data_IF_275405465394
#
_entry.id   IF_275405465394
#
_cell.length_a   1.000
_cell.length_b   1.000
_cell.length_c   1.000
_cell.angle_alpha   90.00
_cell.angle_beta   90.00
_cell.angle_gamma   90.00
#
_symmetry.space_group_name_H-M   'P 1'
#
loop_
_entity.id
_entity.type
_entity.pdbx_description
1 polymer ?
#
# COMPACT_ATOMS: atom_id res chain seq x y z
N UNK A 1 -29.39 -31.35 36.57
CA UNK A 1 -27.86 -31.25 35.99
C UNK A 1 -27.24 -31.97 34.38
N UNK A 2 -27.93 -32.62 33.87
CA UNK A 2 -27.50 -32.92 32.31
C UNK A 2 -27.84 -31.65 31.34
N UNK A 3 -28.68 -30.98 31.60
CA UNK A 3 -29.38 -29.58 30.48
C UNK A 3 -28.21 -28.87 31.01
N UNK A 4 -27.76 -28.39 32.17
CA UNK A 4 -26.55 -26.95 32.37
C UNK A 4 -25.19 -27.37 31.44
N UNK A 5 -24.80 -28.77 31.66
CA UNK A 5 -23.80 -29.31 30.77
C UNK A 5 -23.66 -28.73 29.25
N UNK A 6 -24.81 -29.13 28.58
CA UNK A 6 -25.07 -28.07 27.40
C UNK A 6 -25.36 -27.08 27.20
N UNK A 7 -25.33 -25.97 27.73
CA UNK A 7 -25.66 -24.52 27.64
C UNK A 7 -24.29 -24.20 28.04
N UNK A 8 -23.66 -24.61 29.18
CA UNK A 8 -22.49 -24.38 29.56
C UNK A 8 -21.37 -24.80 28.10
N UNK A 9 -21.32 -25.54 27.37
CA UNK A 9 -20.43 -25.91 26.61
C UNK A 9 -21.00 -25.23 24.44
N UNK A 10 -21.99 -24.85 25.04
CA UNK A 10 -22.51 -23.67 23.77
C UNK A 10 -21.82 -21.85 23.94
N UNK A 11 -21.98 -21.97 25.34
CA UNK A 11 -21.39 -20.34 25.70
C UNK A 11 -20.09 -20.61 25.52
N UNK A 12 -19.06 -21.72 25.47
CA UNK A 12 -17.86 -21.56 25.72
C UNK A 12 -17.39 -22.14 24.24
N UNK A 13 -17.85 -21.88 23.48
CA UNK A 13 -17.65 -22.41 22.21
C UNK A 13 -17.75 -20.98 21.45
N UNK A 14 -18.89 -20.30 21.91
CA UNK A 14 -19.27 -18.62 21.67
C UNK A 14 -17.90 -17.77 22.19
N UNK A 15 -16.88 -18.19 22.88
CA UNK A 15 -16.43 -17.31 23.56
C UNK A 15 -15.23 -17.71 22.88
N UNK A 16 -14.56 -19.07 22.72
CA UNK A 16 -13.59 -19.21 21.69
C UNK A 16 -13.37 -19.03 20.50
N UNK A 17 -14.32 -18.51 19.76
CA UNK A 17 -14.41 -17.90 18.39
C UNK A 17 -13.82 -16.45 18.32
N UNK A 18 -13.00 -15.49 19.77
CA UNK A 18 -13.11 -14.15 19.50
C UNK A 18 -11.80 -13.89 19.49
N UNK A 19 -10.54 -14.72 18.87
CA UNK A 19 -9.70 -14.68 18.73
C UNK A 19 -9.69 -13.29 17.65
N UNK A 20 -10.05 -12.44 17.73
CA UNK A 20 -10.16 -11.66 16.30
C UNK A 20 -8.47 -10.65 16.18
N UNK A 21 -8.15 -11.16 14.77
CA UNK A 21 -7.15 -10.33 14.22
C UNK A 21 -7.56 -9.25 13.75
N UNK A 22 -6.91 -7.88 14.64
CA UNK A 22 -7.53 -6.85 14.39
C UNK A 22 -7.16 -6.53 12.83
N UNK A 23 -8.12 -6.48 11.64
CA UNK A 23 -7.64 -5.63 10.49
C UNK A 23 -7.73 -4.10 10.48
N UNK A 24 -6.87 -3.73 10.21
CA UNK A 24 -6.45 -2.13 10.20
C UNK A 24 -6.08 -1.55 8.83
N UNK A 25 -6.08 -0.08 9.12
CA UNK A 25 -5.51 0.88 7.87
C UNK A 25 -4.46 1.67 8.36
N UNK A 26 -3.28 1.02 7.97
CA UNK A 26 -2.31 2.48 8.03
C UNK A 26 -2.30 3.32 6.76
N UNK A 27 -2.14 4.68 7.50
CA UNK A 27 -1.68 5.61 6.71
C UNK A 27 -0.98 6.55 7.14
N UNK A 28 -0.30 7.28 5.78
CA UNK A 28 0.42 8.19 5.90
C UNK A 28 0.00 9.70 5.04
N UNK A 29 -0.38 10.48 5.73
CA UNK A 29 -0.65 12.06 4.86
C UNK A 29 0.56 12.75 5.35
N UNK A 30 0.78 13.95 4.15
CA UNK A 30 1.49 14.64 4.09
C UNK A 30 1.03 15.49 3.59
N UNK A 31 0.63 16.54 3.55
CA UNK A 31 -0.05 18.13 2.97
C UNK A 31 0.74 19.05 2.31
N UNK A 32 1.63 19.18 1.99
CA UNK A 32 2.51 20.04 1.23
C UNK A 32 3.61 19.43 1.15
N UNK A 33 4.71 18.98 0.88
CA UNK A 33 6.58 19.09 0.45
C UNK A 33 7.07 19.67 -0.59
N UNK A 34 7.86 20.57 -0.83
CA UNK A 34 8.91 21.29 -1.28
C UNK A 34 9.75 19.71 -1.64
N UNK A 35 9.61 19.04 -2.98
CA UNK A 35 10.75 18.16 -2.96
C UNK A 35 12.33 18.73 -3.01
N UNK A 36 12.10 19.97 -3.14
CA UNK A 36 13.41 20.64 -3.67
C UNK A 36 13.87 21.19 -2.35
N UNK A 37 12.76 21.21 -0.77
CA UNK A 37 13.04 21.72 0.44
C UNK A 37 14.25 20.47 1.09
N UNK A 38 13.69 19.24 0.71
CA UNK A 38 14.91 17.80 1.13
C UNK A 38 16.00 18.28 0.31
N UNK A 39 16.69 18.94 -0.39
CA UNK A 39 17.76 19.18 -1.78
C UNK A 39 17.73 20.74 -1.94
N UNK A 40 17.76 21.61 -0.83
CA UNK A 40 18.21 23.09 -0.73
C UNK A 40 19.41 22.78 -0.78
N UNK A 41 20.30 22.06 -0.82
CA UNK A 41 21.78 22.20 -0.85
C UNK A 41 22.27 21.17 -1.59
N UNK A 42 21.94 20.36 -2.36
CA UNK A 42 22.00 19.55 -3.28
C UNK A 42 21.77 20.21 -4.48
N UNK A 43 23.01 20.67 -5.49
CA UNK A 43 22.67 21.12 -6.70
C UNK A 43 22.18 20.30 -7.88
N UNK A 44 22.26 19.23 -7.70
CA UNK A 44 21.78 17.76 -8.24
C UNK A 44 20.59 18.05 -8.51
N UNK A 45 19.81 18.49 -7.40
CA UNK A 45 18.23 18.63 -7.44
C UNK A 45 17.63 19.21 -8.21
N UNK A 46 17.57 19.73 -8.84
CA UNK A 46 17.06 20.83 -10.26
C UNK A 46 16.15 20.24 -11.18
N UNK A 47 15.12 19.87 -10.78
CA UNK A 47 14.26 20.73 -12.11
C UNK A 47 12.98 19.16 -12.14
N UNK A 48 12.49 18.64 -11.97
CA UNK A 48 11.70 17.07 -11.81
C UNK A 48 10.45 18.54 -10.91
N UNK A 49 10.22 19.20 -11.30
CA UNK A 49 8.79 20.17 -10.35
C UNK A 49 8.77 20.18 -8.67
N UNK A 50 7.69 20.04 -8.20
CA UNK A 50 7.74 19.93 -6.98
C UNK A 50 6.34 19.04 -6.11
N UNK A 51 6.44 18.13 -6.05
CA UNK A 51 5.62 17.34 -5.01
C UNK A 51 4.66 18.19 -4.00
N UNK A 52 3.53 18.09 -4.50
CA UNK A 52 2.12 19.25 -3.46
C UNK A 52 1.47 18.34 -2.59
N UNK A 53 1.44 17.34 -2.92
CA UNK A 53 0.59 16.43 -1.60
C UNK A 53 0.97 15.33 -1.68
N UNK A 54 1.28 13.95 -0.80
CA UNK A 54 1.01 12.71 -1.01
C UNK A 54 0.01 12.13 -0.12
N UNK A 55 -0.20 11.01 -0.09
CA UNK A 55 -1.17 10.03 1.08
C UNK A 55 -0.44 8.70 0.30
N UNK A 56 -0.08 8.17 1.08
CA UNK A 56 0.15 6.52 1.56
C UNK A 56 -0.76 5.81 2.28
N UNK A 57 -1.47 4.47 1.84
CA UNK A 57 -2.24 3.82 2.69
C UNK A 57 -2.08 2.37 2.33
N UNK A 58 -2.21 1.76 3.75
CA UNK A 58 -2.34 0.23 3.22
C UNK A 58 -3.20 -0.51 4.40
N UNK A 59 -4.30 -1.21 3.68
CA UNK A 59 -5.72 -2.02 4.12
C UNK A 59 -4.83 -2.96 4.14
N UNK A 60 -4.39 -3.43 5.74
CA UNK A 60 -3.95 -5.26 5.91
C UNK A 60 -5.20 -6.66 5.64
N UNK A 61 -6.54 -6.36 5.37
CA UNK A 61 -7.16 -6.75 5.16
C UNK A 61 -7.29 -7.39 3.90
N UNK A 62 -7.25 -6.65 3.10
CA UNK A 62 -7.55 -6.55 1.66
C UNK A 62 -5.95 -7.00 0.87
N UNK A 63 -4.86 -6.50 1.80
CA UNK A 63 -3.45 -6.56 1.21
C UNK A 63 -3.82 -5.58 0.32
N UNK A 64 -4.11 -3.98 0.05
CA UNK A 64 -4.28 -3.38 -0.60
C UNK A 64 -3.30 -1.95 -0.58
N UNK A 65 -2.39 -1.83 -1.46
CA UNK A 65 -1.80 -0.16 -1.70
C UNK A 65 -2.24 0.83 -1.89
N UNK A 66 -2.81 1.93 -1.60
CA UNK A 66 -2.86 2.70 -2.27
C UNK A 66 -1.96 4.06 -2.08
N UNK A 67 -1.83 4.52 -3.29
CA UNK A 67 -0.06 5.85 -3.37
C UNK A 67 -1.31 7.12 -4.07
N UNK A 68 -0.77 8.22 -3.75
CA UNK A 68 -1.59 9.31 -4.89
C UNK A 68 -0.10 10.48 -3.97
N UNK A 69 -0.51 11.12 -5.20
CA UNK A 69 0.54 12.64 -5.14
C UNK A 69 0.09 13.25 -6.45
N UNK A 70 0.32 15.02 -6.50
CA UNK A 70 0.64 15.40 -7.30
C UNK A 70 1.61 16.69 -7.17
N UNK A 71 1.97 16.43 -8.84
CA UNK A 71 3.07 16.91 -8.73
C UNK A 71 3.02 18.29 -9.97
N UNK A 72 3.60 19.02 -9.67
CA UNK A 72 3.53 20.93 -10.11
C UNK A 72 4.70 21.29 -10.95
N UNK A 73 4.52 22.39 -11.56
CA UNK A 73 5.82 23.02 -12.42
C UNK A 73 6.34 23.79 -11.29
N UNK A 74 7.99 23.72 -11.22
CA UNK A 74 8.46 24.76 -10.47
C UNK A 74 9.76 25.20 -11.40
N UNK A 75 9.88 26.50 -11.59
CA UNK A 75 10.94 27.08 -12.38
C UNK A 75 10.78 26.81 -13.95
N UNK A 76 10.12 26.52 -14.63
CA UNK A 76 10.00 25.87 -15.61
C UNK A 76 10.42 24.25 -16.34
N UNK A 77 10.31 23.67 -14.98
CA UNK A 77 10.48 22.31 -14.82
C UNK A 77 9.87 21.16 -14.09
N UNK A 78 9.21 20.64 -15.28
CA UNK A 78 7.95 19.53 -14.95
C UNK A 78 8.30 18.04 -14.48
N UNK A 79 7.89 17.08 -13.71
CA UNK A 79 8.03 15.83 -13.78
C UNK A 79 7.26 14.90 -14.51
N UNK A 80 7.67 13.75 -15.50
CA UNK A 80 7.47 13.52 -16.46
C UNK A 80 7.32 11.77 -15.82
N UNK A 81 7.61 11.42 -15.10
CA UNK A 81 7.83 10.19 -14.03
C UNK A 81 8.53 9.88 -12.86
N UNK A 82 8.04 8.95 -12.14
CA UNK A 82 8.75 8.85 -10.48
C UNK A 82 9.32 7.82 -10.39
N UNK A 83 10.15 7.33 -9.22
CA UNK A 83 10.74 5.49 -8.53
C UNK A 83 10.04 6.00 -7.13
N UNK A 84 9.77 4.76 -6.95
CA UNK A 84 9.27 4.85 -5.50
C UNK A 84 9.23 3.43 -4.87
N UNK A 85 10.02 3.50 -3.59
CA UNK A 85 10.20 2.60 -2.96
C UNK A 85 9.77 2.65 -1.42
N UNK A 86 8.85 1.35 -0.94
CA UNK A 86 8.30 1.57 0.21
C UNK A 86 8.59 0.33 1.28
N UNK A 87 8.97 0.73 2.11
CA UNK A 87 9.66 -0.67 3.24
C UNK A 87 9.25 -0.48 4.41
N UNK A 88 8.56 -1.06 4.84
CA UNK A 88 8.47 -1.52 6.05
C UNK A 88 9.55 -1.40 7.52
N UNK A 89 9.86 -0.94 8.33
CA UNK A 89 10.92 -0.81 9.54
C UNK A 89 12.02 0.12 8.79
N UNK A 90 12.01 1.08 8.01
CA UNK A 90 13.10 1.91 7.94
C UNK A 90 13.30 2.26 6.79
N UNK A 91 14.57 3.56 6.41
CA UNK A 91 14.70 3.38 4.75
C UNK A 91 15.72 2.21 4.16
N UNK A 92 15.78 2.50 2.98
CA UNK A 92 15.94 0.73 2.13
C UNK A 92 17.70 1.08 1.72
N UNK A 93 18.27 2.38 2.30
CA UNK A 93 19.27 2.84 2.32
C UNK A 93 20.92 3.41 3.28
N UNK A 94 19.67 3.64 4.67
CA UNK A 94 20.66 4.50 5.48
C UNK A 94 20.98 3.86 6.39
N UNK A 95 22.73 4.24 6.60
CA UNK A 95 23.22 4.32 7.98
C UNK A 95 23.69 2.83 8.56
N UNK A 96 23.72 1.48 8.29
CA UNK A 96 23.98 0.29 8.92
C UNK A 96 22.69 -0.51 9.09
N UNK A 97 21.45 0.02 9.11
CA UNK A 97 20.34 -0.53 9.38
C UNK A 97 20.21 -0.93 7.96
N UNK A 98 20.85 -2.36 8.05
CA UNK A 98 19.92 -3.22 5.94
C UNK A 98 18.64 -3.71 6.97
N UNK A 99 17.25 -2.99 6.24
CA UNK A 99 16.15 -4.06 5.96
C UNK A 99 16.26 -4.32 5.04
N UNK A 100 16.71 -5.34 4.31
CA UNK A 100 16.54 -5.82 2.71
C UNK A 100 18.39 -5.94 2.41
N UNK A 101 18.46 -7.48 2.36
CA UNK A 101 19.83 -7.32 0.98
C UNK A 101 19.01 -7.12 0.07
N UNK A 102 20.09 -7.26 -1.15
CA UNK A 102 20.31 -6.34 -2.62
C UNK A 102 19.18 -8.02 -3.12
N UNK A 103 18.02 -7.53 -3.57
CA UNK A 103 16.90 -8.38 -4.22
C UNK A 103 15.81 -8.96 -3.07
N UNK A 104 15.61 -7.60 -2.15
CA UNK A 104 14.15 -8.43 -0.91
C UNK A 104 13.09 -7.50 -1.39
N UNK A 105 13.31 -6.67 -1.73
CA UNK A 105 11.96 -5.31 -1.88
C UNK A 105 11.86 -4.84 -3.22
N UNK A 106 10.94 -4.24 -3.50
CA UNK A 106 10.42 -3.85 -5.05
C UNK A 106 10.66 -2.18 -5.14
N UNK A 107 10.65 -1.88 -6.21
CA UNK A 107 10.46 -0.72 -6.49
C UNK A 107 9.54 -0.35 -7.85
N UNK A 108 8.88 0.65 -7.49
CA UNK A 108 7.57 1.09 -8.62
C UNK A 108 8.52 2.01 -9.19
N UNK A 109 7.85 1.84 -10.77
CA UNK A 109 8.02 3.54 -11.53
C UNK A 109 6.99 3.42 -11.99
N UNK A 110 6.22 4.87 -12.36
CA UNK A 110 6.15 5.33 -13.22
C UNK A 110 6.02 6.56 -13.88
N UNK A 111 5.60 6.21 -15.21
CA UNK A 111 5.97 7.61 -16.51
C UNK A 111 4.23 8.06 -16.56
N UNK A 112 4.55 9.08 -16.33
CA UNK A 112 3.37 9.88 -16.46
C UNK A 112 3.13 10.24 -18.19
N UNK A 113 3.80 10.35 -18.65
CA UNK A 113 3.59 10.53 -20.19
C UNK A 113 2.83 9.69 -21.49
N UNK A 114 2.51 8.89 -21.28
CA UNK A 114 2.11 7.72 -21.42
C UNK A 114 0.33 7.57 -21.78
N UNK A 115 -0.64 8.69 -21.98
CA UNK A 115 -1.83 8.99 -22.40
C UNK A 115 -2.18 8.53 -20.57
N UNK A 116 -3.00 7.72 -20.13
CA UNK A 116 -3.48 7.26 -18.53
C UNK A 116 -2.28 7.06 -18.11
N UNK A 117 -0.93 6.84 -18.13
CA UNK A 117 0.40 6.49 -17.57
C UNK A 117 0.91 5.18 -17.89
N UNK A 118 1.87 4.74 -17.51
CA UNK A 118 2.30 3.48 -16.92
C UNK A 118 2.81 3.28 -16.01
N UNK A 119 2.45 2.31 -15.28
CA UNK A 119 3.27 1.85 -13.80
C UNK A 119 3.97 0.62 -14.15
N UNK A 120 4.94 0.29 -13.89
CA UNK A 120 6.28 -0.99 -13.51
C UNK A 120 6.50 -1.63 -12.40
N UNK A 121 7.12 -2.62 -12.30
CA UNK A 121 7.36 -2.94 -10.70
C UNK A 121 8.85 -3.92 -11.35
N UNK A 122 9.95 -3.87 -10.10
CA UNK A 122 10.75 -4.60 -10.34
C UNK A 122 11.23 -4.62 -8.65
N UNK A 123 12.18 -6.15 -8.91
CA UNK A 123 13.04 -6.13 -8.05
C UNK A 123 14.46 -4.49 -7.73
N UNK A 124 14.17 -4.51 -6.45
CA UNK A 124 15.15 -3.75 -5.79
C UNK A 124 16.30 -4.09 -5.51
N UNK A 125 17.63 -3.64 -6.55
CA UNK A 125 18.85 -4.44 -6.41
C UNK A 125 19.72 -3.44 -5.23
N UNK A 126 19.49 -2.88 -4.90
CA UNK A 126 20.20 -2.23 -3.20
C UNK A 126 20.85 -1.55 -3.86
N UNK A 127 22.58 -2.17 -5.13
CA UNK A 127 22.95 -1.15 -5.72
C UNK A 127 23.18 -0.36 -6.67
N UNK A 128 21.61 -0.46 -8.06
CA UNK A 128 22.01 0.33 -8.64
C UNK A 128 20.85 1.76 -8.64
N UNK A 129 19.91 1.36 -7.30
CA UNK A 129 19.06 2.58 -7.08
C UNK A 129 18.06 3.24 -7.97
N UNK A 130 18.29 3.34 -8.36
CA UNK A 130 16.78 4.22 -9.64
C UNK A 130 17.23 3.20 -10.78
N UNK A 131 18.50 2.82 -10.91
CA UNK A 131 18.82 1.74 -11.96
C UNK A 131 18.49 0.44 -11.89
N UNK A 132 17.39 0.03 -10.86
CA UNK A 132 17.48 -1.20 -10.66
C UNK A 132 16.64 -2.41 -12.26
N UNK A 133 15.73 -1.07 -12.79
CA UNK A 133 15.81 -1.62 -14.23
C UNK A 133 16.32 -2.37 -15.21
N UNK A 134 17.54 -2.32 -14.89
CA UNK A 134 18.59 -2.56 -15.85
C UNK A 134 19.28 -4.21 -15.58
N UNK A 135 19.60 -4.50 -14.55
CA UNK A 135 20.36 -4.97 -14.44
C UNK A 135 20.70 -5.80 -13.09
N UNK A 136 20.42 -6.73 -12.68
CA UNK A 136 19.72 -8.04 -13.40
C UNK A 136 17.96 -7.44 -13.42
N UNK A 137 18.17 -7.12 -14.66
CA UNK A 137 16.39 -6.73 -14.90
C UNK A 137 15.41 -7.97 -14.48
N UNK A 138 14.62 -7.68 -13.54
CA UNK A 138 14.20 -8.16 -12.56
C UNK A 138 12.75 -7.62 -12.66
N UNK A 139 11.82 -7.78 -13.99
CA UNK A 139 11.12 -7.10 -14.23
C UNK A 139 9.84 -7.81 -13.42
N UNK A 140 8.77 -7.52 -12.30
CA UNK A 140 7.21 -8.39 -11.93
C UNK A 140 6.54 -8.12 -12.59
N UNK A 141 6.27 -6.66 -12.93
CA UNK A 141 5.28 -6.91 -13.99
C UNK A 141 4.37 -5.22 -14.16
N UNK A 142 3.92 -5.19 -14.49
CA UNK A 142 2.97 -3.79 -15.68
C UNK A 142 1.79 -3.60 -14.88
N UNK A 143 1.23 -2.63 -14.01
CA UNK A 143 0.16 -2.39 -13.54
C UNK A 143 -0.58 -1.25 -14.01
N UNK A 144 -0.49 -1.16 -14.98
CA UNK A 144 -1.20 0.33 -15.21
C UNK A 144 -2.88 0.20 -15.02
N UNK A 145 -3.39 -0.86 -15.15
CA UNK A 145 -4.83 -0.76 -15.20
C UNK A 145 -5.70 -0.50 -13.59
N UNK A 146 -3.93 -0.50 -12.75
CA UNK A 146 -4.10 0.23 -11.17
C UNK A 146 -3.98 1.44 -11.33
N UNK A 147 -3.31 2.27 -12.34
CA UNK A 147 -2.93 3.20 -12.73
C UNK A 147 -3.76 4.55 -13.13
N UNK A 148 -3.74 5.85 -12.32
CA UNK A 148 -4.52 7.01 -12.66
C UNK A 148 -4.18 8.23 -12.85
N UNK A 149 -3.58 8.32 -14.03
CA UNK A 149 -2.85 9.95 -14.15
C UNK A 149 -3.85 10.64 -14.94
N UNK A 150 -3.89 12.11 -14.20
CA UNK A 150 -4.66 12.80 -14.54
C UNK A 150 -3.89 14.64 -14.89
N UNK A 151 -3.71 15.15 -15.87
CA UNK A 151 -3.09 15.87 -16.53
C UNK A 151 -4.07 17.33 -16.35
N UNK A 152 -3.58 18.18 -15.86
CA UNK A 152 -4.19 20.04 -15.90
C UNK A 152 -3.38 20.19 -16.44
N UNK A 153 -4.32 20.94 -17.91
CA UNK A 153 -3.70 21.00 -19.31
C UNK A 153 -3.24 20.14 -20.05
N UNK A 154 -3.29 18.95 -20.13
CA UNK A 154 -3.28 17.71 -20.75
C UNK A 154 -1.71 17.31 -20.59
N UNK A 155 -0.73 16.25 -20.90
CA UNK A 155 0.15 15.38 -20.66
C UNK A 155 1.50 16.21 -21.14
N UNK A 156 1.33 17.32 -22.39
CA UNK A 156 2.28 17.94 -23.17
C UNK A 156 2.62 19.33 -22.51
N UNK A 157 1.67 19.66 -21.55
CA UNK A 157 1.66 21.25 -20.85
C UNK A 157 2.42 21.68 -19.97
N UNK A 158 3.52 21.93 -20.25
CA UNK A 158 4.66 22.94 -19.55
C UNK A 158 4.21 23.57 -18.16
N UNK A 159 3.02 23.89 -18.02
CA UNK A 159 2.52 24.82 -17.18
C UNK A 159 1.41 24.22 -16.38
N UNK A 160 1.38 23.12 -16.16
CA UNK A 160 0.62 22.03 -15.58
C UNK A 160 0.60 21.31 -13.98
N UNK A 161 -0.15 20.85 -13.48
CA UNK A 161 0.33 19.83 -12.42
C UNK A 161 -0.66 18.26 -12.73
N UNK A 162 -0.16 17.64 -12.63
CA UNK A 162 -0.56 16.22 -12.83
C UNK A 162 -0.72 15.26 -11.53
N UNK A 163 -2.00 14.87 -11.05
CA UNK A 163 -2.12 14.57 -10.15
C UNK A 163 -2.16 12.89 -10.62
N UNK A 164 -1.51 12.01 -9.52
CA UNK A 164 -1.45 10.39 -10.01
C UNK A 164 -1.84 9.73 -9.01
N UNK A 165 -2.60 8.81 -9.20
CA UNK A 165 -2.71 7.52 -7.68
C UNK A 165 -2.40 5.91 -8.38
N UNK A 166 -2.47 5.40 -7.95
CA UNK A 166 -2.37 3.88 -7.62
C UNK A 166 -2.76 2.96 -6.89
N UNK A 167 -3.64 1.88 -6.73
CA UNK A 167 -4.33 1.17 -5.72
C UNK A 167 -3.87 -0.42 -6.37
N UNK A 168 -2.96 -0.87 -5.86
CA UNK A 168 -2.40 -2.32 -6.22
C UNK A 168 -2.54 -3.34 -5.00
N UNK A 169 -3.09 -4.51 -5.38
CA UNK A 169 -2.92 -5.90 -4.52
C UNK A 169 -1.70 -6.17 -4.42
N UNK A 170 -0.82 -5.98 -3.11
CA UNK A 170 0.61 -6.35 -2.83
C UNK A 170 0.78 -7.78 -3.12
N UNK A 171 -0.44 -8.66 -2.87
CA UNK A 171 -0.25 -10.25 -3.41
C UNK A 171 0.44 -10.45 -4.74
N UNK A 172 0.05 -9.71 -5.71
CA UNK A 172 0.54 -9.74 -6.64
C UNK A 172 1.90 -9.42 -7.29
N UNK A 173 2.80 -8.01 -5.73
CA UNK A 173 3.76 -7.98 -5.59
C UNK A 173 4.76 -9.37 -5.21
N UNK A 174 4.59 -9.28 -3.81
CA UNK A 174 5.13 -9.58 -2.91
C UNK A 174 4.80 -11.60 -2.92
N UNK A 175 4.16 -12.17 -3.83
CA UNK A 175 4.48 -13.51 -4.50
C UNK A 175 5.91 -13.58 -4.92
N UNK A 176 6.63 -14.57 -3.84
CA UNK A 176 8.12 -15.12 -4.21
C UNK A 176 8.08 -16.23 -5.67
N UNK A 177 7.22 -15.96 -6.22
CA UNK A 177 7.83 -16.81 -7.31
C UNK A 177 8.31 -16.04 -8.58
N UNK A 178 9.55 -16.75 -8.88
CA UNK A 178 10.55 -15.93 -10.38
C UNK A 178 11.19 -14.56 -9.48
N UNK A 179 11.15 -14.92 -7.77
CA UNK A 179 12.39 -13.74 -7.77
C UNK A 179 13.64 -13.86 -7.59
N UNK A 180 14.59 -13.54 -7.50
CA UNK A 180 15.87 -13.12 -6.84
C UNK A 180 16.48 -14.23 -6.06
N UNK A 181 15.61 -14.27 -4.59
CA UNK A 181 15.94 -14.23 -3.41
C UNK A 181 13.95 -15.10 -2.53
N UNK A 182 13.80 -15.84 -3.39
CA UNK A 182 12.25 -16.15 -2.64
C UNK A 182 11.72 -16.22 -1.25
N UNK A 183 13.05 -17.02 -0.95
CA UNK A 183 12.88 -16.89 0.55
C UNK A 183 13.36 -16.07 1.84
N UNK A 184 13.65 -15.00 1.10
CA UNK A 184 13.53 -13.97 1.66
C UNK A 184 13.25 -12.84 0.77
N UNK A 185 12.42 -12.93 0.00
CA UNK A 185 11.29 -11.72 -0.75
C UNK A 185 10.35 -10.90 0.17
N UNK A 186 10.75 -9.95 0.15
CA UNK A 186 9.47 -9.49 1.09
C UNK A 186 8.63 -8.21 0.08
N UNK A 187 9.43 -7.96 -1.35
CA UNK A 187 8.69 -6.81 -2.00
C UNK A 187 8.25 -5.45 -1.75
N UNK A 188 6.88 -5.37 -1.26
CA UNK A 188 5.94 -4.29 -0.74
C UNK A 188 5.94 -4.46 0.52
N UNK A 189 6.52 -3.31 1.59
CA UNK A 189 5.83 -4.11 3.21
C UNK A 189 5.47 -2.62 3.97
N UNK A 190 4.58 -2.62 4.64
CA UNK A 190 4.24 -1.63 5.49
C UNK A 190 3.99 -2.18 7.09
N UNK A 191 4.46 -1.23 8.27
CA UNK A 191 4.87 -1.76 9.28
C UNK A 191 4.06 -0.30 9.97
N UNK A 192 4.08 -0.13 11.60
CA UNK A 192 3.98 0.60 12.09
C UNK A 192 4.46 2.09 11.79
N UNK A 193 6.25 1.80 11.18
CA UNK A 193 6.76 3.04 10.49
C UNK A 193 7.38 2.65 9.56
N UNK A 194 6.78 3.27 8.26
CA UNK A 194 7.18 3.26 6.55
C UNK A 194 8.78 4.15 5.95
N UNK A 195 9.15 3.70 5.48
CA UNK A 195 10.81 4.57 5.01
C UNK A 195 9.97 4.55 3.78
N UNK A 196 9.68 5.40 2.94
CA UNK A 196 9.62 6.02 1.88
C UNK A 196 11.19 6.72 0.90
N UNK A 197 11.07 6.42 -0.27
CA UNK A 197 11.98 6.67 -1.34
C UNK A 197 11.28 7.05 -2.83
N UNK A 198 10.94 8.05 -2.29
CA UNK A 198 9.73 8.70 -3.80
C UNK A 198 11.00 9.79 -4.49
N UNK A 199 11.18 9.44 -5.69
CA UNK A 199 12.07 10.43 -6.85
C UNK A 199 11.12 10.84 -7.81
N UNK A 200 10.77 12.05 -8.00
CA UNK A 200 10.20 12.47 -9.48
C UNK A 200 11.65 13.06 -10.45
N UNK A 201 11.10 12.51 -11.74
CA UNK A 201 12.14 13.04 -12.40
C UNK A 201 11.72 13.51 -13.65
N UNK A 202 12.34 14.04 -14.81
CA UNK A 202 12.19 14.99 -16.07
C UNK A 202 12.96 13.92 -16.96
N UNK A 203 12.06 13.17 -18.03
CA UNK A 203 12.35 12.71 -18.96
C UNK A 203 11.44 11.96 -19.99
N UNK A 204 12.62 10.80 -20.37
CA UNK A 204 11.53 9.67 -20.93
C UNK A 204 11.58 8.18 -20.47
N UNK A 205 10.66 7.94 -20.80
CA UNK A 205 10.71 6.23 -20.61
C UNK A 205 9.85 5.16 -21.63
N UNK A 206 10.78 4.20 -21.96
CA UNK A 206 10.42 3.50 -23.67
C UNK A 206 10.52 2.25 -22.24
N UNK A 207 9.26 1.06 -23.54
CA UNK A 207 8.95 -0.01 -22.75
C UNK A 207 8.98 -0.84 -23.85
N UNK A 208 9.59 -2.37 -23.52
CA UNK A 208 9.46 -3.59 -23.97
C UNK A 208 8.02 -3.88 -24.31
N UNK A 209 7.89 -4.80 -25.76
CA UNK A 209 6.53 -5.66 -25.47
C UNK A 209 5.85 -6.33 -24.61
N UNK A 210 6.86 -6.99 -23.47
CA UNK A 210 6.53 -7.51 -22.18
C UNK A 210 5.92 -6.46 -20.97
N UNK A 211 6.02 -5.32 -21.26
CA UNK A 211 5.71 -3.84 -20.51
C UNK A 211 7.46 -3.71 -19.85
N UNK A 212 8.40 -4.21 -19.94
CA UNK A 212 9.51 -3.89 -18.83
C UNK A 212 9.74 -2.68 -19.37
N UNK A 213 10.91 -1.81 -19.00
CA UNK A 213 11.52 -0.97 -19.29
C UNK A 213 12.82 -1.00 -20.37
N UNK A 214 12.70 -0.92 -21.26
CA UNK A 214 13.78 -0.62 -22.15
C UNK A 214 15.15 0.25 -22.39
N UNK A 215 14.03 1.59 -21.81
CA UNK A 215 15.64 2.45 -21.24
C UNK A 215 14.22 3.59 -20.85
N UNK A 216 15.36 3.92 -19.52
CA UNK A 216 15.07 5.22 -19.08
C UNK A 216 15.92 6.34 -19.11
N UNK A 217 15.88 7.31 -18.97
CA UNK A 217 16.71 8.76 -19.24
C UNK A 217 15.83 10.06 -17.84
N UNK A 218 16.01 10.05 -17.09
CA UNK A 218 15.41 10.73 -16.09
C UNK A 218 16.56 11.88 -16.18
N UNK A 219 17.17 12.61 -16.61
CA UNK A 219 17.92 13.67 -16.99
C UNK A 219 18.76 13.85 -15.83
N UNK A 220 19.32 15.00 -15.60
CA UNK A 220 20.29 15.35 -14.39
C UNK A 220 19.19 16.22 -13.06
N UNK A 221 18.03 16.03 -13.44
CA UNK A 221 16.67 16.79 -12.77
C UNK A 221 15.99 15.67 -12.38
N UNK A 222 15.70 15.20 -11.11
CA UNK A 222 14.83 15.23 -10.29
C UNK A 222 14.62 15.43 -8.80
N UNK A 223 13.68 15.19 -8.26
CA UNK A 223 13.52 16.01 -7.11
C UNK A 223 13.58 14.66 -5.86
N UNK A 224 14.05 14.52 -4.81
CA UNK A 224 13.90 13.35 -3.54
C UNK A 224 13.06 13.73 -2.70
N UNK A 225 11.90 12.30 -2.02
CA UNK A 225 11.84 12.97 -0.73
C UNK A 225 12.04 11.42 -0.11
N UNK A 226 12.68 11.91 0.79
CA UNK A 226 13.60 10.61 1.41
C UNK A 226 13.00 10.87 2.70
N UNK A 227 12.15 9.62 3.70
CA UNK A 227 11.98 9.31 5.17
C UNK A 227 12.56 7.96 5.30
N UNK A 228 13.01 7.90 6.80
CA UNK A 228 13.78 6.90 7.23
C UNK A 228 12.14 6.12 8.10
N UNK A 229 11.70 6.95 8.97
CA UNK A 229 11.05 6.73 9.77
C UNK A 229 9.08 7.69 9.42
N UNK A 230 8.31 7.12 8.48
CA UNK A 230 7.08 8.08 8.49
C UNK A 230 6.31 7.26 9.66
N UNK A 231 5.97 7.55 10.58
CA UNK A 231 5.17 6.95 11.49
C UNK A 231 3.82 7.31 10.52
N UNK A 232 3.04 5.68 10.68
CA UNK A 232 2.17 5.72 9.78
C UNK A 232 0.79 5.89 11.48
N UNK A 233 -0.69 6.36 11.01
CA UNK A 233 -1.04 6.38 11.45
C UNK A 233 -2.28 4.79 11.29
N UNK A 234 -1.82 4.09 12.25
CA UNK A 234 -2.73 3.00 12.13
C UNK A 234 -4.09 3.39 13.34
N UNK A 235 -4.99 3.14 11.60
CA UNK A 235 -6.74 3.21 12.72
C UNK A 235 -6.88 2.09 12.70
N UNK A 236 -7.48 0.83 13.72
CA UNK A 236 -8.03 0.36 14.55
C UNK A 236 -9.95 0.70 13.91
N UNK A 237 -10.03 1.15 13.07
CA UNK A 237 -11.49 1.53 12.57
C UNK A 237 -11.45 0.26 11.52
N UNK A 238 -11.86 -1.40 11.81
CA UNK A 238 -12.55 -2.31 11.22
C UNK A 238 -14.10 -1.05 11.15
N UNK A 239 -14.71 -1.34 9.95
CA UNK A 239 -16.21 -0.60 9.89
C UNK A 239 -16.91 -1.78 10.01
N UNK A 240 -16.85 -2.90 11.61
CA UNK A 240 -18.06 -3.53 12.12
C UNK A 240 -19.06 -3.35 11.46
N UNK A 241 -19.26 -3.83 10.63
CA UNK A 241 -21.34 -3.41 10.51
C UNK A 241 -21.30 -4.42 11.65
N UNK A 242 -21.84 -3.51 12.82
CA UNK A 242 -22.71 -4.35 14.04
C UNK A 242 -24.03 -4.87 13.37
N UNK A 243 -23.86 -6.11 13.60
CA UNK A 243 -24.73 -6.92 13.30
C UNK A 243 -26.35 -6.63 13.21
N UNK A 244 -26.64 -6.36 12.09
CA UNK A 244 -28.07 -5.97 11.88
C UNK A 244 -29.35 -6.26 12.84
N UNK A 245 -29.76 -5.20 13.54
CA UNK A 245 -30.82 -5.54 14.34
C UNK A 245 -31.44 -6.66 14.41
N UNK A 246 -32.07 -7.32 12.95
CA UNK A 246 -32.28 -9.02 13.18
C UNK A 246 -31.72 -9.77 13.76
N UNK A 247 -30.23 -9.74 13.87
CA UNK A 247 -29.82 -11.29 14.50
C UNK A 247 -29.62 -10.85 16.01
N UNK A 248 -29.97 -9.36 16.44
CA UNK A 248 -29.97 -9.54 17.80
C UNK A 248 -31.22 -9.43 18.16
N UNK A 249 -32.33 -9.79 17.36
CA UNK A 249 -33.96 -10.01 17.26
C UNK A 249 -33.83 -11.25 17.59
N UNK A 250 -33.17 -12.10 17.03
CA UNK A 250 -33.31 -13.60 16.56
C UNK A 250 -32.54 -14.15 17.78
N UNK A 251 -31.48 -13.66 18.52
CA UNK A 251 -30.79 -14.08 19.53
C UNK A 251 -32.10 -14.40 20.73
N UNK A 252 -32.83 -12.80 20.90
CA UNK A 252 -33.81 -12.70 21.76
C UNK A 252 -34.87 -13.30 21.66
N UNK A 253 -35.32 -13.49 20.41
CA UNK A 253 -36.46 -14.56 19.89
C UNK A 253 -35.90 -15.89 20.58
N UNK A 254 -35.02 -16.91 20.12
CA UNK A 254 -34.31 -17.34 20.14
C UNK A 254 -34.19 -17.98 22.13
N UNK A 255 -33.69 -17.03 22.82
CA UNK A 255 -33.71 -16.93 24.21
C UNK A 255 -34.98 -16.94 24.61
N UNK A 256 -35.91 -16.09 24.61
CA UNK A 256 -37.60 -16.11 24.75
C UNK A 256 -38.31 -17.85 24.46
N UNK A 257 -37.89 -18.24 22.91
CA UNK A 257 -38.14 -19.62 22.95
C UNK A 257 -38.20 -20.74 23.75
N UNK A 258 -36.65 -20.42 24.54
CA UNK A 258 -35.43 -21.76 25.70
C UNK A 258 -36.74 -21.17 26.64
N UNK A 259 -37.00 -20.07 27.05
CA UNK A 259 -37.39 -19.85 28.82
C UNK A 259 -39.52 -19.88 28.28
N UNK A 260 -39.81 -20.02 27.40
CA UNK A 260 -41.42 -20.79 27.09
C UNK A 260 -41.39 -22.00 27.27
N UNK A 261 -40.63 -22.57 26.70
CA UNK A 261 -40.11 -24.24 26.09
C UNK A 261 -40.40 -24.83 28.26
N UNK A 262 -39.99 -23.99 28.84
CA UNK A 262 -39.75 -24.86 30.13
C UNK A 262 -41.45 -24.55 31.07
N UNK A 263 -42.10 -23.75 30.70
CA UNK A 263 -43.38 -23.20 31.51
C UNK A 263 -44.13 -24.89 31.22
N UNK A 264 -43.78 -25.43 30.31
CA UNK A 264 -45.16 -26.61 29.84
C UNK A 264 -45.33 -27.71 30.32
N UNK A 265 -44.13 -28.23 30.86
CA UNK A 265 -43.96 -29.59 31.26
C UNK A 265 -45.40 -29.72 32.83
N UNK A 266 -46.33 -30.23 31.79
CA UNK A 266 -47.66 -30.52 33.18
C UNK A 266 -47.02 -31.88 33.64
N UNK A 267 -47.18 -31.66 35.30
CA UNK A 267 -46.77 -32.70 36.25
C UNK A 267 -47.31 -34.31 35.37
N UNK A 268 -46.63 -35.35 35.45
CA UNK A 268 -46.63 -36.55 35.35
C UNK A 268 -47.77 -36.63 36.64
N UNK A 269 -48.90 -36.90 36.04
CA UNK A 269 -50.21 -37.64 36.93
C UNK A 269 -49.52 -39.27 37.36
N UNK A 270 -49.42 -39.00 38.44
CA UNK A 270 -48.76 -40.23 39.16
C UNK A 270 -50.02 -40.73 39.47
N UNK A 271 -50.10 -42.81 38.62
CA UNK A 271 -50.93 -43.31 38.92
C UNK A 271 -51.01 -44.18 39.85
#
# INVERSE_FOLDING_TARGET
MRYLYKILIAFVAMIASSFHVGAGIYTAEHGWLDTNHACSSNPACQGAGIMEDFSVSYDDLNGQLSFSSTLSEKDGQYSTGFWLVLNGGGMPGGGGHVVGNEDEIAIIYGDLTQGDGALSVYVYDGTNGSDSWKDPNNFIGRYDQDFNVNHVNGPDANDGSTSFEFDIDLAKINSSDGKPNPDNWRGIEFSDDVGIWFHAFNGGVTYSNDGSIDSMNYGNNFGMFDTDHYGTNYSDSPSYSVPEAPTLILFVLGFCGLLLREGNRQPLQSS
#
